data_IF_409923497086
#
_entry.id   IF_409923497086
#
_cell.length_a   1.000
_cell.length_b   1.000
_cell.length_c   1.000
_cell.angle_alpha   90.00
_cell.angle_beta   90.00
_cell.angle_gamma   90.00
#
_symmetry.space_group_name_H-M   'P 1'
#
loop_
_entity.id
_entity.type
_entity.pdbx_description
1 polymer ?
#
# COMPACT_ATOMS: atom_id res chain seq x y z
N UNK A 1 -15.78 9.18 -16.45
CA UNK A 1 -13.63 8.99 -16.77
C UNK A 1 -13.75 8.21 -18.20
N UNK A 2 -13.19 8.76 -19.19
CA UNK A 2 -12.67 8.46 -20.38
C UNK A 2 -12.46 7.09 -20.31
N UNK A 3 -12.18 5.89 -21.14
CA UNK A 3 -12.00 4.78 -21.30
C UNK A 3 -12.36 3.55 -20.03
N UNK A 4 -12.89 3.76 -19.12
CA UNK A 4 -12.87 2.79 -18.07
C UNK A 4 -13.96 1.39 -18.45
N UNK A 5 -14.83 1.99 -19.33
CA UNK A 5 -15.85 0.90 -20.16
C UNK A 5 -14.92 0.26 -21.52
N UNK A 6 -13.83 0.51 -21.87
CA UNK A 6 -12.80 0.09 -22.93
C UNK A 6 -11.99 -0.90 -22.36
N UNK A 7 -11.57 -0.62 -21.07
CA UNK A 7 -10.59 -1.62 -19.94
C UNK A 7 -11.70 -2.39 -19.02
N UNK A 8 -12.78 -2.64 -19.42
CA UNK A 8 -13.73 -3.01 -18.71
C UNK A 8 -14.39 -4.16 -19.58
N UNK A 9 -14.31 -4.41 -20.55
CA UNK A 9 -14.62 -4.99 -21.43
C UNK A 9 -14.23 -6.57 -21.38
N UNK A 10 -15.46 -7.85 -21.01
CA UNK A 10 -15.00 -9.48 -21.26
C UNK A 10 -15.08 -9.93 -22.56
N UNK A 11 -15.34 -9.41 -23.49
CA UNK A 11 -14.63 -9.70 -24.97
C UNK A 11 -13.19 -9.28 -25.26
N UNK A 12 -12.66 -8.50 -24.79
CA UNK A 12 -11.38 -8.14 -24.96
C UNK A 12 -10.57 -9.43 -24.15
N UNK A 13 -11.23 -9.08 -22.93
CA UNK A 13 -10.23 -9.66 -21.91
C UNK A 13 -10.12 -11.41 -22.63
N UNK A 14 -11.06 -12.10 -22.88
CA UNK A 14 -11.65 -13.38 -23.44
C UNK A 14 -10.73 -13.40 -24.80
N UNK A 15 -10.76 -12.25 -25.70
CA UNK A 15 -9.32 -12.34 -26.59
C UNK A 15 -8.20 -12.74 -26.23
N UNK A 16 -7.72 -11.57 -25.04
CA UNK A 16 -6.60 -11.68 -24.46
C UNK A 16 -6.16 -13.20 -23.71
N UNK A 17 -7.18 -13.70 -23.15
CA UNK A 17 -6.56 -14.60 -23.24
C UNK A 17 -6.97 -16.32 -24.04
N UNK A 18 -7.58 -16.03 -24.82
CA UNK A 18 -7.20 -16.98 -26.15
C UNK A 18 -5.67 -16.64 -26.52
N UNK A 19 -5.62 -15.39 -27.13
CA UNK A 19 -3.75 -15.26 -27.78
C UNK A 19 -2.51 -15.95 -26.29
N UNK A 20 -3.39 -15.53 -25.24
CA UNK A 20 -1.92 -15.67 -23.71
C UNK A 20 -1.94 -17.73 -24.36
N UNK A 21 -2.75 -18.33 -24.81
CA UNK A 21 -3.24 -20.08 -24.32
C UNK A 21 -2.57 -20.34 -25.38
N UNK A 22 -2.98 -19.50 -26.98
CA UNK A 22 -1.77 -19.85 -28.23
C UNK A 22 -0.56 -19.54 -28.19
N UNK A 23 -0.22 -18.86 -27.14
CA UNK A 23 1.08 -18.07 -27.18
C UNK A 23 2.08 -18.85 -25.97
N UNK A 24 1.80 -18.97 -24.85
CA UNK A 24 2.12 -19.46 -23.63
C UNK A 24 2.91 -21.15 -23.81
N UNK A 25 3.69 -21.42 -24.44
CA UNK A 25 4.28 -22.86 -24.29
C UNK A 25 5.28 -23.61 -24.19
N UNK A 26 5.70 -22.39 -22.53
CA UNK A 26 6.81 -22.94 -21.51
C UNK A 26 6.41 -22.88 -20.22
N UNK A 27 6.70 -22.80 -19.08
CA UNK A 27 6.41 -22.85 -17.97
C UNK A 27 6.87 -21.45 -17.63
N UNK A 28 5.95 -20.51 -17.29
CA UNK A 28 6.73 -19.00 -17.06
C UNK A 28 6.02 -18.69 -15.54
N UNK A 29 7.07 -17.97 -14.47
CA UNK A 29 6.35 -17.43 -13.44
C UNK A 29 6.60 -15.69 -13.52
N UNK A 30 5.59 -15.35 -13.07
CA UNK A 30 5.42 -13.60 -13.50
C UNK A 30 5.20 -13.28 -12.16
N UNK A 31 5.74 -12.00 -11.56
CA UNK A 31 5.84 -11.28 -10.75
C UNK A 31 5.63 -9.92 -10.47
N UNK A 32 4.17 -9.76 -9.61
CA UNK A 32 3.72 -7.99 -9.81
C UNK A 32 4.23 -7.99 -8.59
N UNK A 33 4.68 -6.41 -8.15
CA UNK A 33 4.89 -5.96 -6.79
C UNK A 33 4.66 -4.25 -6.81
N UNK A 34 3.21 -4.56 -6.74
CA UNK A 34 1.86 -3.67 -6.87
C UNK A 34 1.21 -4.11 -5.99
N UNK A 35 0.62 -3.56 -4.68
CA UNK A 35 -0.62 -4.19 -3.79
C UNK A 35 -2.11 -4.27 -4.98
N UNK A 36 -1.85 -2.91 -5.67
CA UNK A 36 -3.33 -2.84 -6.32
C UNK A 36 -3.16 -3.73 -7.46
N UNK A 37 -2.23 -4.09 -7.96
CA UNK A 37 -2.16 -5.07 -8.78
C UNK A 37 -3.14 -6.60 -8.19
N UNK A 38 -2.42 -7.30 -6.95
CA UNK A 38 -2.52 -8.30 -6.09
C UNK A 38 -4.16 -7.99 -5.80
N UNK A 39 -4.68 -7.08 -5.51
CA UNK A 39 -6.27 -6.89 -5.39
C UNK A 39 -6.95 -6.77 -6.67
N UNK A 40 -6.16 -6.45 -7.81
CA UNK A 40 -7.07 -6.65 -9.05
C UNK A 40 -7.26 -7.77 -9.35
N UNK A 41 -5.66 -9.00 -9.24
CA UNK A 41 -6.03 -10.33 -9.88
C UNK A 41 -6.73 -11.20 -8.94
N UNK A 42 -6.65 -10.61 -7.76
CA UNK A 42 -7.43 -11.54 -6.32
C UNK A 42 -8.99 -11.39 -7.16
N UNK A 43 -9.88 -10.30 -7.01
CA UNK A 43 -10.71 -9.66 -7.41
C UNK A 43 -11.69 -10.34 -8.66
N UNK A 44 -10.56 -10.21 -9.60
CA UNK A 44 -11.00 -10.86 -10.88
C UNK A 44 -10.72 -12.14 -11.43
N UNK A 45 -10.18 -13.03 -10.18
CA UNK A 45 -9.81 -14.27 -10.47
C UNK A 45 -8.78 -14.64 -11.27
N UNK A 46 -8.33 -13.57 -11.70
CA UNK A 46 -7.50 -13.78 -13.27
C UNK A 46 -6.45 -14.91 -13.10
N UNK A 47 -5.74 -15.49 -11.84
CA UNK A 47 -5.09 -16.59 -11.26
C UNK A 47 -5.81 -18.12 -11.97
N UNK A 48 -7.21 -17.94 -11.86
CA UNK A 48 -8.28 -18.93 -12.21
C UNK A 48 -8.31 -19.27 -13.44
N UNK A 49 -8.23 -18.37 -14.41
CA UNK A 49 -8.73 -18.26 -15.98
C UNK A 49 -7.37 -18.53 -16.81
N UNK A 50 -5.78 -18.22 -16.04
CA UNK A 50 -5.05 -18.22 -16.66
C UNK A 50 -4.11 -19.87 -17.25
N UNK A 51 -3.78 -20.11 -18.16
CA UNK A 51 -3.12 -21.88 -18.35
C UNK A 51 -2.62 -22.04 -17.30
N UNK A 52 -2.06 -23.25 -16.91
CA UNK A 52 -1.49 -23.75 -15.57
C UNK A 52 0.03 -23.65 -16.06
N UNK A 53 0.82 -23.71 -17.08
CA UNK A 53 1.69 -23.28 -17.04
C UNK A 53 2.46 -21.71 -16.83
N UNK A 54 1.60 -21.11 -16.11
CA UNK A 54 1.73 -19.87 -16.05
C UNK A 54 1.31 -19.60 -14.41
N UNK A 55 2.24 -19.49 -13.27
CA UNK A 55 2.00 -18.84 -12.25
C UNK A 55 2.39 -17.08 -12.02
N UNK A 56 1.53 -16.67 -11.49
CA UNK A 56 1.03 -15.51 -10.96
C UNK A 56 2.15 -15.04 -9.23
N UNK A 57 2.54 -14.57 -9.50
CA UNK A 57 3.62 -14.69 -7.90
C UNK A 57 3.45 -12.79 -7.73
N UNK A 58 3.23 -12.98 -6.11
CA UNK A 58 2.73 -11.12 -5.58
C UNK A 58 3.96 -11.29 -4.92
N UNK A 59 4.56 -10.18 -5.11
CA UNK A 59 6.01 -9.54 -4.16
C UNK A 59 5.59 -8.79 -3.73
N UNK A 60 6.64 -7.68 -3.03
CA UNK A 60 6.79 -6.86 -1.91
C UNK A 60 6.07 -5.53 -2.67
N UNK A 61 5.05 -5.77 -2.90
CA UNK A 61 4.39 -4.48 -3.30
C UNK A 61 3.59 -3.40 -2.54
N UNK A 62 3.78 -3.75 -1.06
CA UNK A 62 3.02 -2.98 0.00
C UNK A 62 4.00 -2.00 0.58
N UNK A 63 4.26 -0.56 0.66
CA UNK A 63 5.46 0.05 1.23
C UNK A 63 5.67 -0.04 2.40
N UNK A 64 3.86 -0.48 3.32
CA UNK A 64 3.67 -0.32 4.61
C UNK A 64 4.23 -1.47 5.33
N UNK A 65 3.92 -2.56 4.07
CA UNK A 65 4.29 -3.98 5.11
C UNK A 65 5.81 -4.02 4.69
N UNK A 66 7.32 -3.30 4.02
CA UNK A 66 8.36 -3.21 4.13
C UNK A 66 9.11 -2.16 4.71
N UNK A 67 8.37 -1.40 5.37
CA UNK A 67 9.33 -0.65 5.85
C UNK A 67 9.81 -1.38 7.38
N UNK A 68 11.22 -0.61 8.05
CA UNK A 68 12.10 -1.32 8.42
C UNK A 68 11.42 -1.26 9.99
N UNK A 69 11.85 -2.03 11.09
CA UNK A 69 11.07 -2.27 11.95
C UNK A 69 11.89 -1.27 13.09
N UNK A 70 13.15 -0.89 12.54
CA UNK A 70 14.33 0.23 12.52
C UNK A 70 13.55 1.84 12.22
N UNK A 71 12.85 1.50 11.19
CA UNK A 71 12.45 3.47 11.01
C UNK A 71 10.92 3.37 11.83
N UNK A 72 10.15 2.26 12.03
CA UNK A 72 9.21 2.27 12.79
C UNK A 72 9.55 2.90 14.27
N UNK A 73 10.10 2.06 14.62
CA UNK A 73 10.45 2.61 16.25
C UNK A 73 11.44 3.81 16.43
N UNK A 74 12.01 4.28 15.29
CA UNK A 74 12.65 5.66 15.50
C UNK A 74 11.73 6.71 15.47
N UNK A 75 10.27 6.52 14.21
CA UNK A 75 8.89 7.39 14.43
C UNK A 75 8.38 7.10 15.52
N UNK A 76 8.34 5.92 16.24
CA UNK A 76 7.32 6.34 17.37
C UNK A 76 8.24 6.59 18.58
N UNK A 77 9.98 6.82 18.52
CA UNK A 77 10.64 7.92 19.43
C UNK A 77 9.83 8.81 19.44
N UNK A 78 10.36 9.98 17.89
CA UNK A 78 9.55 10.83 17.39
C UNK A 78 8.21 11.71 17.84
N UNK A 79 7.24 10.21 17.52
CA UNK A 79 6.26 10.89 18.03
C UNK A 79 5.96 10.87 19.79
N UNK A 80 7.01 10.50 20.48
CA UNK A 80 6.79 10.31 22.16
C UNK A 80 7.58 11.70 22.58
N UNK A 81 8.32 12.89 21.45
CA UNK A 81 8.65 13.78 21.91
C UNK A 81 7.45 14.89 22.33
N UNK A 82 8.09 15.95 23.32
CA UNK A 82 7.06 17.27 23.57
C UNK A 82 7.15 17.85 22.00
N UNK A 83 6.12 18.71 21.97
CA UNK A 83 5.75 19.77 20.84
C UNK A 83 5.95 19.44 19.59
N UNK A 84 6.00 17.89 19.56
CA UNK A 84 5.73 16.82 17.89
C UNK A 84 3.93 16.59 18.04
N UNK A 85 3.82 16.78 16.11
CA UNK A 85 2.68 16.31 15.93
C UNK A 85 3.43 15.42 14.73
N UNK A 86 3.05 14.11 14.80
CA UNK A 86 3.21 13.12 13.48
C UNK A 86 1.79 12.69 12.67
N UNK A 87 1.76 13.45 11.34
CA UNK A 87 1.22 12.95 10.58
C UNK A 87 1.45 11.49 9.76
N UNK A 88 0.35 10.51 9.65
CA UNK A 88 1.00 9.31 9.38
C UNK A 88 -0.38 8.85 8.21
N UNK A 89 -0.18 7.75 6.95
CA UNK A 89 -0.91 7.53 6.78
C UNK A 89 -1.90 6.54 7.21
N UNK A 90 -3.04 6.00 7.07
CA UNK A 90 -4.08 5.30 7.90
C UNK A 90 -3.12 3.81 8.17
N UNK A 91 -2.85 3.61 7.27
CA UNK A 91 -2.27 2.07 7.21
C UNK A 91 -1.06 2.08 8.01
N UNK A 92 -0.46 2.91 8.11
CA UNK A 92 0.59 2.84 9.14
C UNK A 92 0.53 2.74 10.78
N UNK A 93 -0.94 3.21 10.66
CA UNK A 93 -1.26 3.21 12.20
C UNK A 93 -1.22 2.23 13.17
N UNK A 94 -1.53 0.74 12.83
CA UNK A 94 -1.46 -0.41 13.62
C UNK A 94 -0.05 -1.38 12.97
N UNK A 95 1.14 -0.92 12.36
CA UNK A 95 1.96 -1.29 12.36
C UNK A 95 2.90 -1.30 13.66
N UNK A 96 3.50 -2.67 14.10
CA UNK A 96 3.90 -2.86 15.35
C UNK A 96 4.94 -2.49 15.08
N UNK A 97 6.00 -1.82 15.97
CA UNK A 97 7.29 -1.70 16.22
C UNK A 97 7.57 -2.50 17.45
N UNK A 98 9.13 -2.53 18.02
CA UNK A 98 9.52 -3.30 19.11
C UNK A 98 9.05 -3.42 20.19
N UNK A 99 8.03 -2.48 21.15
CA UNK A 99 7.58 -2.20 22.04
C UNK A 99 5.86 -1.71 21.77
N UNK A 100 5.57 -1.00 20.71
CA UNK A 100 4.47 -0.31 20.78
C UNK A 100 3.94 -0.12 19.19
N UNK A 101 3.23 0.24 19.00
CA UNK A 101 2.35 1.31 17.73
C UNK A 101 1.97 2.34 17.85
N UNK A 102 2.10 2.90 16.54
CA UNK A 102 1.23 4.55 16.62
C UNK A 102 0.21 4.73 17.13
N UNK A 103 -0.82 3.38 17.36
CA UNK A 103 -1.86 3.73 18.12
C UNK A 103 -1.92 3.41 19.13
N UNK A 104 -1.05 2.88 19.76
CA UNK A 104 -0.75 2.85 21.66
C UNK A 104 -0.46 4.10 21.73
N UNK A 105 0.04 4.58 21.25
CA UNK A 105 1.38 5.92 21.64
C UNK A 105 0.25 7.25 21.42
N UNK A 106 -0.66 7.20 20.12
CA UNK A 106 -1.53 7.95 20.37
C UNK A 106 -2.31 7.50 21.68
N UNK A 107 -2.93 7.02 21.69
CA UNK A 107 -3.55 6.27 23.18
C UNK A 107 -3.18 6.78 24.36
N UNK A 108 -1.76 6.89 24.68
CA UNK A 108 -0.80 7.19 25.78
C UNK A 108 -0.67 8.89 25.23
N UNK A 109 -1.87 9.70 24.50
CA UNK A 109 -1.56 11.30 24.42
C UNK A 109 -0.16 11.59 23.72
N UNK A 110 0.43 11.02 22.37
CA UNK A 110 1.01 11.66 21.43
C UNK A 110 0.24 11.96 20.49
N UNK A 111 0.34 13.54 20.11
CA UNK A 111 -0.11 13.99 18.67
C UNK A 111 -0.16 13.32 17.50
N UNK A 112 -0.84 11.99 16.97
CA UNK A 112 -0.36 11.86 15.85
C UNK A 112 -1.92 11.76 15.01
N UNK A 113 -1.76 12.37 13.64
CA UNK A 113 -2.44 12.49 12.87
C UNK A 113 -2.70 11.69 11.44
N UNK A 114 -4.06 11.28 11.49
CA UNK A 114 -3.40 10.45 10.39
C UNK A 114 -4.41 11.49 8.96
N UNK A 115 -3.58 11.35 7.85
CA UNK A 115 -3.30 12.19 6.78
C UNK A 115 -3.61 11.33 5.64
N UNK A 116 -4.46 11.90 4.55
CA UNK A 116 -4.17 11.41 2.95
C UNK A 116 -3.42 11.53 2.25
N UNK A 117 -2.32 13.14 2.36
CA UNK A 117 -1.52 13.31 1.56
C UNK A 117 -0.60 13.95 2.29
N UNK A 118 0.63 13.93 1.84
CA UNK A 118 1.82 14.87 2.44
C UNK A 118 1.67 16.18 2.41
N UNK A 119 0.63 17.00 1.84
CA UNK A 119 0.08 18.20 1.81
C UNK A 119 -0.70 18.69 2.84
N UNK A 120 -1.31 17.68 3.36
CA UNK A 120 -2.21 18.04 4.82
C UNK A 120 -0.80 18.02 5.69
N UNK A 121 -0.19 17.67 5.91
CA UNK A 121 0.92 17.26 6.86
C UNK A 121 1.37 19.03 6.44
N UNK A 122 1.72 19.53 5.25
CA UNK A 122 2.42 20.72 5.37
C UNK A 122 0.99 21.68 6.00
N UNK A 123 -0.16 21.69 5.78
CA UNK A 123 -1.23 22.50 5.76
C UNK A 123 -1.29 22.50 7.17
N UNK A 124 -0.96 21.15 8.57
CA UNK A 124 -1.12 20.80 9.85
C UNK A 124 0.45 21.68 10.31
N UNK A 125 1.30 22.23 9.81
CA UNK A 125 2.60 22.81 9.92
C UNK A 125 1.83 24.16 9.92
N UNK A 126 1.49 24.49 8.95
CA UNK A 126 0.78 26.13 8.82
C UNK A 126 0.08 26.60 10.17
N UNK A 127 -0.35 25.66 10.67
CA UNK A 127 -1.46 26.13 11.42
C UNK A 127 -0.78 25.83 12.91
N UNK A 128 0.41 25.11 13.17
CA UNK A 128 0.82 24.99 14.50
C UNK A 128 2.49 25.34 14.47
N UNK A 129 2.76 26.98 14.38
CA UNK A 129 3.83 27.18 14.10
C UNK A 129 4.82 26.80 15.13
N UNK A 130 4.13 26.61 16.57
CA UNK A 130 4.89 26.57 17.73
C UNK A 130 5.53 24.47 17.48
N UNK A 131 4.81 23.68 16.84
CA UNK A 131 5.05 22.81 16.65
C UNK A 131 5.70 21.98 15.75
N UNK A 132 6.99 20.98 15.92
CA UNK A 132 7.61 20.28 15.47
C UNK A 132 6.53 18.99 14.29
N UNK A 133 6.13 19.19 13.51
CA UNK A 133 5.71 18.70 12.20
C UNK A 133 6.16 17.64 11.33
N UNK A 134 6.37 16.52 11.70
CA UNK A 134 7.14 15.56 11.19
C UNK A 134 6.75 14.44 10.45
#
# INVERSE_FOLDING_TARGET
MKYFDEYRDAAIAENILANIRATSTREIRLMEVCGTHTVAIFRNGIRGILPENISLLSGPGCPVCVTSNEDIDKTLYIAKQKDVILPTFGDMIKVPGSNSSLEEERARGADIRVVYSALDALDIARRNPQKMVV
#
